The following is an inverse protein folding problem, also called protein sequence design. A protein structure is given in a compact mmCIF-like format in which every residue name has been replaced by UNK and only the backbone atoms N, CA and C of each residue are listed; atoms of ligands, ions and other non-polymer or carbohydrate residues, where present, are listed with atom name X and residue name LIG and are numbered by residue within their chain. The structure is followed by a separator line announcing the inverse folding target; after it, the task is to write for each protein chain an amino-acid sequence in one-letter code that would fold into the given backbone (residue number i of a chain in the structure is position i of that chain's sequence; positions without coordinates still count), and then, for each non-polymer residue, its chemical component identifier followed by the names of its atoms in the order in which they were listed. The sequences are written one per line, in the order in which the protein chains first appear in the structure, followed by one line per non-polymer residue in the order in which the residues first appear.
data_IF_549222652200
#
_entry.id   IF_549222652200
#
_cell.length_a   1.000
_cell.length_b   1.000
_cell.length_c   1.000
_cell.angle_alpha   90.00
_cell.angle_beta   90.00
_cell.angle_gamma   90.00
#
_symmetry.space_group_name_H-M   'P 1'
#
loop_
_entity.id
_entity.type
_entity.pdbx_description
1 polymer ?
#
# COMPACT_ATOMS: atom_id res chain seq x y z
N UNK A 1 24.57 -6.78 -16.17
CA UNK A 1 24.73 -7.97 -15.51
C UNK A 1 23.70 -7.93 -14.28
N UNK A 2 22.20 -8.59 -14.25
CA UNK A 2 21.71 -9.04 -13.57
C UNK A 2 22.50 -10.02 -12.47
N UNK A 3 22.47 -9.85 -11.48
CA UNK A 3 22.81 -11.24 -10.37
C UNK A 3 21.90 -11.16 -9.42
N UNK A 4 21.65 -12.52 -8.57
CA UNK A 4 20.28 -13.01 -7.67
C UNK A 4 20.78 -13.14 -6.56
N UNK A 5 20.63 -12.93 -5.51
CA UNK A 5 20.52 -12.92 -4.46
C UNK A 5 20.59 -14.11 -3.75
N UNK A 6 21.76 -14.94 -3.40
CA UNK A 6 21.55 -16.70 -2.73
C UNK A 6 21.20 -16.86 -1.72
N UNK A 7 20.01 -15.75 -0.99
CA UNK A 7 18.98 -16.15 0.35
C UNK A 7 17.92 -15.50 -0.12
N UNK A 8 17.45 -14.93 -0.81
CA UNK A 8 16.20 -14.45 -0.97
C UNK A 8 15.65 -14.38 -2.36
N UNK A 9 16.72 -15.08 -3.31
CA UNK A 9 16.11 -14.90 -4.87
C UNK A 9 16.09 -13.74 -5.56
N UNK A 10 15.81 -12.52 -5.01
CA UNK A 10 16.11 -10.93 -5.72
C UNK A 10 17.07 -10.48 -6.58
N UNK A 11 16.54 -10.15 -7.42
CA UNK A 11 17.63 -9.52 -8.36
C UNK A 11 17.92 -7.97 -8.72
N UNK A 12 19.43 -8.20 -8.90
CA UNK A 12 20.23 -7.32 -8.16
C UNK A 12 21.05 -6.88 -9.56
N UNK A 13 21.48 -5.33 -9.41
CA UNK A 13 22.45 -4.88 -10.67
C UNK A 13 24.09 -5.16 -9.91
N UNK A 14 24.94 -5.79 -10.52
CA UNK A 14 26.17 -6.35 -10.28
C UNK A 14 26.81 -5.13 -9.38
N UNK A 15 26.37 -3.67 -9.71
CA UNK A 15 27.01 -2.66 -8.43
C UNK A 15 26.26 -2.55 -7.06
N UNK A 16 25.31 -3.32 -6.99
CA UNK A 16 24.51 -3.67 -5.95
C UNK A 16 25.26 -4.52 -4.90
N UNK A 17 26.22 -5.16 -5.13
CA UNK A 17 26.94 -6.03 -4.24
C UNK A 17 27.52 -5.14 -3.40
N UNK A 18 27.61 -6.42 -1.95
CA UNK A 18 28.70 -5.60 -1.30
C UNK A 18 29.88 -6.02 -1.88
N UNK A 19 30.44 -5.15 -1.61
CA UNK A 19 32.27 -4.98 -1.75
C UNK A 19 33.35 -5.83 -1.51
N UNK A 20 33.21 -6.71 -0.33
CA UNK A 20 33.68 -7.98 0.37
C UNK A 20 33.27 -8.91 -0.36
N UNK A 21 31.97 -8.96 -1.31
CA UNK A 21 31.62 -10.56 -2.07
C UNK A 21 32.16 -10.74 -2.95
N UNK A 22 31.70 -11.50 -3.98
CA UNK A 22 32.06 -11.57 -5.59
C UNK A 22 31.19 -11.85 -6.57
N UNK A 23 31.33 -11.96 -7.87
CA UNK A 23 30.55 -12.24 -8.55
C UNK A 23 30.30 -13.84 -8.22
N UNK A 24 30.72 -14.62 -7.97
CA UNK A 24 30.61 -15.91 -7.99
C UNK A 24 29.80 -16.00 -6.70
N UNK A 25 30.15 -15.22 -6.13
CA UNK A 25 28.87 -15.45 -4.54
C UNK A 25 28.43 -14.24 -3.83
N UNK A 26 27.29 -13.73 -4.80
CA UNK A 26 27.43 -11.86 -4.54
C UNK A 26 26.56 -11.87 -3.46
N UNK A 27 27.08 -11.37 -2.67
CA UNK A 27 26.01 -10.70 -1.30
C UNK A 27 25.55 -9.51 -1.53
N UNK A 28 24.40 -9.54 -0.91
CA UNK A 28 23.13 -8.18 -1.12
C UNK A 28 22.77 -7.77 0.62
N UNK A 29 23.18 -6.36 0.85
CA UNK A 29 22.56 -5.61 2.18
C UNK A 29 21.34 -4.90 2.00
N UNK A 30 20.81 -4.77 1.10
CA UNK A 30 19.36 -4.13 0.51
C UNK A 30 18.14 -4.80 0.75
N UNK A 31 18.09 -6.39 0.12
CA UNK A 31 16.77 -7.34 0.27
C UNK A 31 16.68 -7.68 1.43
N UNK A 32 17.48 -8.97 1.60
CA UNK A 32 17.68 -9.84 2.93
C UNK A 32 18.35 -9.59 3.93
N UNK A 33 19.38 -8.25 3.84
CA UNK A 33 20.44 -8.11 4.56
C UNK A 33 21.34 -9.07 4.90
N UNK A 34 21.85 -9.54 3.49
CA UNK A 34 22.53 -10.73 3.89
C UNK A 34 22.13 -12.05 4.51
N UNK A 35 21.08 -12.63 4.19
CA UNK A 35 20.06 -13.41 4.66
C UNK A 35 19.72 -13.60 5.93
N UNK A 36 19.93 -12.39 6.42
CA UNK A 36 20.00 -12.08 8.37
C UNK A 36 18.24 -11.49 8.40
N UNK A 37 17.36 -11.69 7.45
CA UNK A 37 16.15 -11.58 7.67
C UNK A 37 15.49 -12.49 6.65
N UNK A 38 14.24 -12.83 6.89
CA UNK A 38 13.75 -14.18 5.78
C UNK A 38 12.10 -13.46 5.55
N UNK A 39 12.00 -12.52 4.41
CA UNK A 39 11.08 -12.07 3.83
C UNK A 39 9.88 -12.91 3.41
N UNK A 40 8.86 -12.99 3.73
CA UNK A 40 7.89 -13.75 2.46
C UNK A 40 8.29 -13.58 1.16
N UNK A 41 8.18 -14.95 0.21
CA UNK A 41 8.05 -14.72 -1.11
C UNK A 41 6.67 -13.58 -1.40
N UNK A 42 7.18 -12.84 -2.33
CA UNK A 42 5.62 -12.56 -2.92
C UNK A 42 5.21 -13.44 -3.38
N UNK A 43 3.47 -12.98 -3.21
CA UNK A 43 2.19 -13.99 -3.88
C UNK A 43 2.22 -13.69 -5.20
N UNK A 44 2.02 -14.93 -6.18
CA UNK A 44 1.35 -14.64 -7.53
C UNK A 44 0.27 -14.15 -7.24
N UNK A 45 0.07 -12.88 -8.21
CA UNK A 45 -1.04 -12.13 -8.75
C UNK A 45 -2.37 -12.81 -9.04
N UNK A 46 -3.41 -12.11 -8.22
CA UNK A 46 -4.31 -13.07 -9.23
C UNK A 46 -4.63 -12.79 -10.76
N UNK A 47 -5.23 -14.21 -11.65
CA UNK A 47 -5.09 -14.30 -13.13
C UNK A 47 -5.28 -13.18 -14.00
N UNK A 48 -6.40 -12.49 -13.81
CA UNK A 48 -6.25 -11.44 -14.31
C UNK A 48 -5.25 -10.46 -14.82
N UNK A 49 -4.69 -9.95 -13.23
CA UNK A 49 -3.80 -9.41 -13.68
C UNK A 49 -2.22 -9.65 -14.31
N UNK A 50 -2.15 -10.87 -13.39
CA UNK A 50 -0.81 -11.68 -14.21
C UNK A 50 -1.09 -11.63 -15.72
N UNK A 51 -2.04 -11.76 -16.31
CA UNK A 51 -2.33 -11.68 -18.03
C UNK A 51 -2.16 -10.44 -18.38
N UNK A 52 -2.81 -9.35 -17.56
CA UNK A 52 -2.35 -7.99 -17.92
C UNK A 52 -0.83 -7.87 -18.39
N UNK A 53 -0.40 -8.26 -17.05
CA UNK A 53 1.27 -7.64 -17.26
C UNK A 53 1.85 -8.49 -18.31
N UNK A 54 1.90 -10.09 -18.74
CA UNK A 54 1.96 -10.58 -19.46
C UNK A 54 2.13 -10.71 -20.76
N UNK A 55 0.57 -10.29 -20.91
CA UNK A 55 0.08 -10.83 -22.29
C UNK A 55 0.41 -9.69 -23.36
N UNK A 56 0.55 -10.70 -24.72
CA UNK A 56 0.62 -9.84 -25.86
C UNK A 56 -0.11 -9.13 -26.75
N UNK A 57 -1.64 -9.28 -26.24
CA UNK A 57 -2.94 -8.49 -27.53
C UNK A 57 -2.77 -7.01 -26.57
N UNK A 58 -3.60 -6.34 -27.45
CA UNK A 58 -3.39 -4.82 -27.17
C UNK A 58 -4.35 -4.37 -26.12
N UNK A 59 -5.11 -5.23 -25.43
CA UNK A 59 -5.62 -4.93 -24.72
C UNK A 59 -4.55 -5.11 -22.81
N UNK A 60 -3.69 -6.23 -23.11
CA UNK A 60 -2.31 -5.77 -22.18
C UNK A 60 -1.70 -4.94 -22.28
N UNK A 61 -0.91 -4.70 -23.54
CA UNK A 61 -0.34 -3.51 -23.78
C UNK A 61 -0.54 -2.27 -23.57
N UNK A 62 -2.03 -1.62 -23.50
CA UNK A 62 -2.63 -0.53 -23.06
C UNK A 62 -2.62 -0.70 -21.80
N UNK A 63 -2.82 -2.12 -21.33
CA UNK A 63 -2.83 -1.97 -19.66
C UNK A 63 -1.06 -1.31 -19.05
N UNK A 64 -0.50 -2.48 -19.76
CA UNK A 64 1.22 -2.08 -19.30
C UNK A 64 1.77 -0.94 -19.43
N UNK A 65 0.91 0.14 -20.63
CA UNK A 65 1.38 1.39 -21.11
C UNK A 65 0.94 2.72 -20.27
N UNK A 66 -0.04 2.16 -19.62
CA UNK A 66 -0.80 3.02 -18.99
C UNK A 66 -0.97 2.41 -17.32
N UNK A 67 -0.37 1.36 -16.89
CA UNK A 67 -0.34 0.46 -15.63
C UNK A 67 -0.02 1.87 -14.27
N UNK A 68 0.23 2.81 -14.03
CA UNK A 68 0.47 3.74 -13.27
C UNK A 68 -0.94 5.37 -12.92
N UNK A 69 -1.78 4.78 -14.15
CA UNK A 69 -3.08 5.34 -14.04
C UNK A 69 -3.71 4.58 -13.85
N UNK A 70 -3.82 3.29 -14.42
CA UNK A 70 -4.72 2.37 -13.43
C UNK A 70 -4.33 1.82 -11.89
N UNK A 71 -3.18 2.07 -11.19
CA UNK A 71 -2.81 2.15 -9.95
C UNK A 71 -3.18 3.03 -9.05
N UNK A 72 -3.16 4.74 -10.00
CA UNK A 72 -3.74 5.88 -9.23
C UNK A 72 -5.12 5.58 -9.16
N UNK A 73 -5.55 5.05 -10.30
CA UNK A 73 -7.21 4.92 -10.14
C UNK A 73 -8.15 4.19 -9.35
N UNK A 74 -6.66 2.96 -8.51
CA UNK A 74 -7.09 2.00 -7.17
C UNK A 74 -6.57 2.70 -6.12
N UNK A 75 -5.89 3.90 -6.07
CA UNK A 75 -4.75 4.02 -5.10
C UNK A 75 -6.11 4.44 -3.66
N UNK A 76 -5.90 3.65 -2.25
CA UNK A 76 -6.80 4.67 -1.35
C UNK A 76 -6.43 5.58 -0.71
N UNK A 77 -4.97 5.96 -0.69
CA UNK A 77 -4.24 6.85 -0.44
C UNK A 77 -3.73 8.06 -1.52
N UNK A 78 -3.59 9.36 -1.27
CA UNK A 78 -3.28 10.24 -1.61
C UNK A 78 -1.56 10.72 -1.57
N UNK A 79 -1.00 11.18 -3.03
CA UNK A 79 0.28 11.36 -2.48
C UNK A 79 0.27 12.53 -1.69
N UNK A 80 0.83 12.78 -0.76
CA UNK A 80 1.16 14.21 -0.34
C UNK A 80 2.67 15.31 -0.55
N UNK A 81 2.87 15.68 -1.77
CA UNK A 81 4.12 15.97 -2.11
C UNK A 81 4.12 17.79 -2.56
N UNK A 82 4.95 18.10 -1.72
CA UNK A 82 4.84 19.84 -2.35
C UNK A 82 5.63 19.55 -3.51
N UNK A 83 5.40 19.64 -5.06
CA UNK A 83 6.26 19.47 -6.37
C UNK A 83 6.27 21.20 -6.32
N UNK A 84 8.03 20.76 -7.07
CA UNK A 84 8.21 22.52 -7.11
C UNK A 84 7.83 22.54 -9.17
N UNK A 85 6.98 22.98 -9.60
CA UNK A 85 6.70 22.64 -10.09
C UNK A 85 7.81 23.98 -11.30
N UNK A 86 8.59 24.80 -11.07
CA UNK A 86 9.71 25.72 -11.50
C UNK A 86 10.26 25.06 -12.58
N UNK A 87 10.50 23.08 -11.91
CA UNK A 87 11.79 22.48 -12.74
C UNK A 87 10.94 22.17 -13.96
N UNK A 88 9.21 21.87 -14.22
CA UNK A 88 8.47 21.13 -15.07
C UNK A 88 8.60 21.91 -16.35
N UNK A 89 8.99 23.23 -16.82
CA UNK A 89 9.49 24.59 -17.57
C UNK A 89 10.50 24.10 -18.59
N UNK A 90 11.38 22.90 -18.53
CA UNK A 90 12.55 23.06 -19.01
C UNK A 90 12.53 21.68 -20.65
N UNK A 91 12.90 21.65 -21.31
CA UNK A 91 13.27 20.21 -22.47
C UNK A 91 14.32 19.61 -22.56
N UNK A 92 14.92 18.98 -21.14
CA UNK A 92 15.51 18.10 -20.50
C UNK A 92 15.07 16.87 -20.31
N UNK A 93 15.90 15.95 -19.66
CA UNK A 93 15.48 15.19 -19.02
C UNK A 93 14.34 15.37 -17.68
N UNK A 94 13.14 14.75 -17.30
CA UNK A 94 12.07 14.81 -16.66
C UNK A 94 12.21 14.94 -15.14
N UNK A 95 12.63 16.40 -14.51
CA UNK A 95 13.58 16.14 -13.50
C UNK A 95 12.13 16.84 -12.64
N UNK A 96 11.53 15.77 -11.31
CA UNK A 96 10.96 16.33 -10.38
C UNK A 96 11.69 16.94 -9.13
N UNK A 97 11.05 17.93 -8.25
CA UNK A 97 12.16 18.07 -7.01
C UNK A 97 10.86 18.20 -6.16
N UNK A 98 10.99 17.46 -5.04
CA UNK A 98 10.05 17.17 -4.07
C UNK A 98 10.37 18.40 -2.34
N UNK A 99 10.28 19.03 -2.20
CA UNK A 99 10.49 19.90 -1.09
C UNK A 99 9.55 19.02 0.12
N UNK A 100 10.32 18.80 1.11
CA UNK A 100 10.42 18.20 2.11
C UNK A 100 10.11 16.55 2.16
N UNK A 101 9.22 16.28 2.74
CA UNK A 101 8.73 14.29 2.82
C UNK A 101 7.91 13.95 2.30
N UNK A 102 8.08 12.59 1.39
CA UNK A 102 6.57 11.77 0.65
C UNK A 102 6.31 11.41 1.68
N UNK A 103 4.94 11.78 1.49
CA UNK A 103 4.22 11.45 2.50
C UNK A 103 3.08 10.40 1.68
N UNK A 104 2.09 9.90 1.89
CA UNK A 104 0.64 8.96 1.90
C UNK A 104 -0.23 9.27 2.81
N UNK A 105 -1.31 10.19 2.26
CA UNK A 105 -2.41 11.11 3.36
C UNK A 105 -3.96 10.01 2.68
N UNK A 106 -4.67 10.01 4.03
CA UNK A 106 -6.03 9.46 3.47
C UNK A 106 -6.96 10.29 4.52
N UNK A 107 -7.85 10.52 3.14
CA UNK A 107 -8.87 11.43 3.70
C UNK A 107 -10.16 11.06 3.87
N UNK A 108 -11.14 11.51 3.90
CA UNK A 108 -12.86 11.28 4.32
C UNK A 108 -13.17 10.27 3.44
N UNK A 109 -14.17 9.10 4.00
CA UNK A 109 -14.57 7.82 3.39
C UNK A 109 -15.72 8.26 2.15
N UNK A 110 -16.50 9.68 3.19
CA UNK A 110 -17.43 10.05 2.24
C UNK A 110 -16.71 11.33 1.19
N UNK A 111 -17.41 11.77 0.11
CA UNK A 111 -17.05 13.07 -0.82
C UNK A 111 -18.22 13.56 -0.15
N UNK A 112 -17.47 15.11 -0.42
CA UNK A 112 -18.28 16.23 0.13
C UNK A 112 -18.99 16.70 -1.39
N UNK A 113 -20.08 17.30 -0.71
CA UNK A 113 -21.11 17.72 -2.02
C UNK A 113 -20.77 18.58 -2.85
N UNK A 114 -20.67 17.96 -4.29
CA UNK A 114 -20.60 18.19 -5.59
C UNK A 114 -18.98 18.18 -5.39
N UNK A 115 -18.54 17.47 -5.16
CA UNK A 115 -17.01 16.77 -5.31
C UNK A 115 -16.89 15.26 -5.82
N UNK A 116 -16.04 15.20 -6.75
CA UNK A 116 -15.73 13.88 -7.42
C UNK A 116 -15.53 12.71 -6.15
N UNK A 117 -15.41 11.45 -6.58
CA UNK A 117 -15.23 10.46 -5.48
C UNK A 117 -13.85 10.23 -5.72
N UNK A 118 -12.86 10.20 -4.84
CA UNK A 118 -11.22 10.12 -4.86
C UNK A 118 -11.21 9.32 -3.55
N UNK A 119 -9.52 8.45 -4.12
CA UNK A 119 -9.24 7.89 -3.48
C UNK A 119 -9.87 6.39 -2.97
N UNK A 120 -9.68 6.33 -1.33
CA UNK A 120 -10.60 5.27 -0.45
C UNK A 120 -12.06 5.09 -1.17
N UNK A 121 -12.53 6.32 -1.36
CA UNK A 121 -14.49 6.07 -1.30
C UNK A 121 -14.61 5.81 -2.49
N UNK A 122 -14.11 5.26 -3.33
CA UNK A 122 -14.54 4.08 -4.52
C UNK A 122 -15.02 2.63 -3.97
N UNK A 123 -14.69 2.71 -3.04
CA UNK A 123 -14.40 1.32 -2.42
C UNK A 123 -16.11 1.56 -1.32
N UNK A 124 -16.53 2.06 -1.35
CA UNK A 124 -17.12 2.98 -0.30
C UNK A 124 -18.57 3.16 -1.06
N UNK A 125 -18.56 3.90 -2.00
CA UNK A 125 -20.10 4.69 -2.75
C UNK A 125 -20.12 3.15 -4.01
N UNK A 126 -21.27 2.69 -3.65
CA UNK A 126 -22.07 1.76 -4.58
C UNK A 126 -21.62 2.17 -6.21
N UNK A 127 -20.78 2.27 -6.74
CA UNK A 127 -20.20 2.67 -7.94
C UNK A 127 -21.71 3.07 -8.79
N UNK A 128 -22.37 4.31 -8.49
CA UNK A 128 -22.73 4.77 -10.35
C UNK A 128 -21.98 4.81 -11.38
N UNK A 129 -22.40 4.70 -12.62
CA UNK A 129 -21.65 4.71 -13.84
C UNK A 129 -20.97 5.92 -13.76
N UNK A 130 -21.78 7.11 -13.21
CA UNK A 130 -21.14 8.36 -12.97
C UNK A 130 -19.67 8.42 -11.99
N UNK A 131 -19.50 7.83 -10.98
CA UNK A 131 -18.60 7.83 -9.89
C UNK A 131 -17.03 6.88 -10.97
N UNK A 132 -17.74 5.92 -11.80
CA UNK A 132 -16.67 4.88 -12.52
C UNK A 132 -16.36 5.91 -13.77
N UNK A 133 -17.26 6.98 -14.67
CA UNK A 133 -17.23 8.04 -15.51
C UNK A 133 -15.93 8.82 -15.42
N UNK A 134 -16.37 9.23 -13.71
CA UNK A 134 -15.42 10.64 -13.39
C UNK A 134 -13.83 9.64 -13.39
N UNK A 135 -13.52 8.83 -13.12
CA UNK A 135 -12.25 8.25 -13.00
C UNK A 135 -11.93 7.84 -14.57
N UNK A 136 -12.60 7.51 -15.30
CA UNK A 136 -12.25 6.97 -16.61
C UNK A 136 -12.03 8.14 -17.91
N UNK A 137 -12.43 9.24 -17.34
CA UNK A 137 -12.14 10.56 -18.06
C UNK A 137 -11.36 10.55 -19.03
N UNK A 138 -9.82 10.31 -18.09
CA UNK A 138 -8.40 9.94 -18.92
C UNK A 138 -9.00 9.09 -19.52
N UNK A 139 -9.04 8.83 -21.00
CA UNK A 139 -8.79 8.53 -22.01
C UNK A 139 -7.83 7.30 -22.41
N UNK A 140 -7.08 7.00 -21.70
CA UNK A 140 -6.10 6.03 -21.46
C UNK A 140 -6.36 4.51 -20.41
N UNK A 141 -7.60 4.73 -19.67
CA UNK A 141 -8.19 3.71 -18.92
C UNK A 141 -9.17 3.14 -19.88
N UNK A 142 -8.91 1.44 -19.69
CA UNK A 142 -9.90 1.01 -20.76
C UNK A 142 -11.49 0.71 -19.50
N UNK A 143 -12.67 0.73 -19.87
CA UNK A 143 -13.59 0.36 -19.06
C UNK A 143 -13.37 -0.53 -18.76
N UNK A 144 -13.92 -1.63 -19.40
CA UNK A 144 -13.77 -3.14 -19.49
C UNK A 144 -12.94 -3.83 -18.46
N UNK A 145 -11.51 -3.65 -18.66
CA UNK A 145 -10.43 -3.94 -17.97
C UNK A 145 -10.54 -3.27 -16.30
N UNK A 146 -10.89 -1.59 -16.54
CA UNK A 146 -11.18 -1.39 -14.84
C UNK A 146 -12.20 -1.96 -14.50
N UNK A 147 -13.45 -2.47 -14.95
CA UNK A 147 -14.49 -3.09 -14.06
C UNK A 147 -14.19 -4.32 -13.84
N UNK A 148 -12.94 -5.40 -14.56
CA UNK A 148 -12.64 -6.54 -14.20
C UNK A 148 -11.53 -6.48 -13.19
N UNK A 149 -10.71 -5.13 -13.21
CA UNK A 149 -9.89 -5.15 -12.09
C UNK A 149 -10.56 -4.34 -10.71
N UNK A 150 -11.25 -3.94 -10.34
CA UNK A 150 -12.29 -3.68 -9.32
C UNK A 150 -12.94 -4.67 -9.07
N UNK A 151 -13.32 -5.65 -9.75
CA UNK A 151 -14.06 -6.59 -9.25
C UNK A 151 -13.00 -7.43 -7.81
N UNK A 152 -11.71 -7.65 -8.88
CA UNK A 152 -10.57 -8.44 -8.65
C UNK A 152 -10.27 -7.94 -7.39
N UNK A 153 -9.68 -6.51 -7.03
CA UNK A 153 -9.21 -6.16 -5.84
C UNK A 153 -10.41 -6.33 -4.72
N UNK A 154 -11.18 -5.85 -5.06
CA UNK A 154 -12.71 -6.24 -4.29
C UNK A 154 -12.66 -7.83 -3.38
N UNK A 155 -12.36 -8.21 -4.39
CA UNK A 155 -12.17 -9.71 -3.86
C UNK A 155 -11.20 -10.49 -2.79
N UNK A 156 -9.73 -9.68 -3.43
CA UNK A 156 -8.73 -10.11 -2.96
C UNK A 156 -8.02 -9.40 -2.10
N UNK A 157 -8.52 -7.91 -1.90
CA UNK A 157 -7.57 -6.72 -1.39
C UNK A 157 -8.41 -6.25 0.05
N UNK A 158 -8.14 -7.36 1.14
CA UNK A 158 -8.40 -7.11 2.61
C UNK A 158 -8.57 -5.75 3.49
N UNK A 159 -7.90 -4.55 2.81
CA UNK A 159 -8.28 -3.14 3.06
C UNK A 159 -9.63 -2.45 2.67
N UNK A 160 -9.84 -3.80 1.39
CA UNK A 160 -11.38 -2.96 0.83
C UNK A 160 -12.19 -2.98 2.21
N UNK A 161 -12.04 -4.77 2.10
CA UNK A 161 -13.10 -4.70 3.33
C UNK A 161 -13.50 -4.16 4.82
N UNK A 162 -12.14 -4.28 5.15
CA UNK A 162 -11.31 -3.14 6.26
C UNK A 162 -11.99 -1.94 6.36
N UNK A 163 -11.82 -1.34 5.23
CA UNK A 163 -12.60 0.58 4.74
C UNK A 163 -14.44 0.41 4.87
N UNK A 164 -15.13 -0.66 4.21
CA UNK A 164 -15.85 -0.93 4.28
C UNK A 164 -16.89 -0.74 6.05
N UNK A 165 -16.25 -1.66 6.48
CA UNK A 165 -16.24 -2.07 7.90
C UNK A 165 -16.36 -1.11 8.93
N UNK A 166 -14.82 -0.05 8.48
CA UNK A 166 -15.26 1.35 9.60
C UNK A 166 -15.71 1.89 8.82
N UNK A 167 -16.62 2.03 8.12
CA UNK A 167 -17.51 3.21 6.78
C UNK A 167 -18.87 2.59 7.36
N UNK A 168 -19.36 1.15 7.41
CA UNK A 168 -20.62 0.59 8.39
C UNK A 168 -20.38 0.87 9.53
N UNK A 169 -19.35 0.63 10.50
CA UNK A 169 -19.22 1.19 11.96
C UNK A 169 -19.56 2.51 12.46
N UNK A 170 -19.04 3.59 11.92
CA UNK A 170 -19.53 4.60 11.66
C UNK A 170 -20.75 5.53 11.33
N UNK A 171 -21.25 4.57 10.43
CA UNK A 171 -22.58 5.03 9.84
C UNK A 171 -23.52 4.85 10.49
N UNK A 172 -23.22 3.39 11.51
CA UNK A 172 -24.35 3.53 12.58
C UNK A 172 -24.46 4.25 13.71
N UNK A 173 -23.78 5.12 14.15
CA UNK A 173 -23.72 5.89 14.92
C UNK A 173 -24.29 7.29 14.86
N UNK A 174 -25.06 7.91 15.78
CA UNK A 174 -26.17 9.29 15.73
C UNK A 174 -25.20 10.05 14.51
N UNK A 175 -25.96 10.93 13.76
CA UNK A 175 -25.55 11.91 13.07
C UNK A 175 -24.29 13.29 13.68
N UNK A 176 -24.85 13.38 14.62
CA UNK A 176 -24.48 14.28 16.08
C UNK A 176 -22.80 13.50 15.94
N UNK A 177 -22.76 12.06 16.49
CA UNK A 177 -21.29 11.44 16.46
C UNK A 177 -20.17 11.44 15.44
N UNK A 178 -21.46 11.34 14.20
CA UNK A 178 -20.72 10.86 12.47
C UNK A 178 -19.05 11.95 12.39
N UNK A 179 -19.50 12.97 12.94
CA UNK A 179 -18.86 14.61 12.75
C UNK A 179 -17.03 14.05 12.93
N UNK A 180 -16.92 14.10 14.47
CA UNK A 180 -15.73 13.47 15.18
C UNK A 180 -15.55 12.36 15.72
N UNK A 181 -16.10 11.11 15.09
CA UNK A 181 -15.96 10.14 14.75
C UNK A 181 -14.72 9.66 14.47
N UNK A 182 -13.58 8.77 14.77
CA UNK A 182 -12.34 8.11 14.31
C UNK A 182 -12.08 6.94 14.58
N UNK A 183 -12.17 6.29 13.14
CA UNK A 183 -11.93 4.54 13.16
C UNK A 183 -10.57 4.71 12.89
N UNK A 184 -9.43 3.91 13.99
CA UNK A 184 -8.06 3.64 13.74
C UNK A 184 -7.89 2.41 13.35
N UNK A 185 -6.70 2.10 12.11
CA UNK A 185 -6.72 0.91 11.83
C UNK A 185 -5.53 0.35 12.55
N UNK A 186 -5.26 -0.34 13.44
CA UNK A 186 -4.28 -0.77 14.31
C UNK A 186 -3.59 -1.94 13.47
N UNK A 187 -2.05 -1.77 13.43
CA UNK A 187 -1.46 -3.38 12.90
C UNK A 187 -0.64 -3.65 14.55
N UNK A 188 -1.86 -5.04 14.78
CA UNK A 188 -1.38 -5.46 16.41
C UNK A 188 0.29 -5.97 15.86
N UNK A 189 1.22 -5.98 17.21
CA UNK A 189 2.15 -6.57 16.99
C UNK A 189 2.73 -8.07 17.60
N UNK A 190 1.57 -8.80 18.13
CA UNK A 190 2.09 -10.07 18.20
C UNK A 190 1.38 -11.37 17.53
N UNK A 191 0.66 -10.97 16.33
CA UNK A 191 -0.14 -12.15 15.88
C UNK A 191 1.16 -12.69 15.35
N UNK A 192 0.81 -13.87 15.49
CA UNK A 192 2.27 -15.28 15.19
C UNK A 192 2.32 -15.43 13.77
N UNK A 193 3.98 -14.50 12.98
CA UNK A 193 4.13 -14.69 11.90
C UNK A 193 4.86 -15.80 11.10
N UNK A 194 4.84 -16.81 11.70
CA UNK A 194 5.14 -18.38 11.08
C UNK A 194 4.38 -18.63 10.16
N UNK A 195 2.81 -17.99 9.87
CA UNK A 195 1.93 -18.45 8.62
C UNK A 195 1.56 -16.60 8.43
N UNK A 196 2.42 -16.12 7.35
CA UNK A 196 1.42 -15.07 7.30
C UNK A 196 0.01 -15.40 6.30
N UNK A 197 -1.00 -15.27 7.12
CA UNK A 197 -2.10 -15.82 6.57
C UNK A 197 -2.98 -14.22 5.55
N UNK A 198 -3.32 -14.32 4.65
CA UNK A 198 -4.12 -13.40 4.37
C UNK A 198 -4.40 -12.21 5.63
N UNK A 199 -4.31 -11.16 5.81
CA UNK A 199 -5.15 -10.55 6.54
C UNK A 199 -7.01 -10.43 6.68
N UNK A 200 -6.95 -11.60 8.20
CA UNK A 200 -7.97 -12.04 8.60
C UNK A 200 -8.88 -11.69 9.47
N UNK A 201 -10.03 -10.60 8.67
CA UNK A 201 -10.51 -9.82 9.77
C UNK A 201 -11.40 -10.45 10.57
N UNK A 202 -10.95 -12.18 10.30
CA UNK A 202 -11.94 -12.54 11.79
C UNK A 202 -10.87 -12.94 12.64
N UNK A 203 -9.48 -12.89 12.47
CA UNK A 203 -8.36 -13.26 13.66
C UNK A 203 -8.03 -12.27 14.14
N UNK A 204 -8.64 -10.65 13.76
CA UNK A 204 -8.54 -9.28 14.32
C UNK A 204 -7.04 -8.71 14.29
N UNK A 205 -6.15 -9.81 13.15
CA UNK A 205 -4.63 -9.22 12.71
C UNK A 205 -4.57 -7.95 12.54
N UNK A 206 -5.76 -7.37 11.72
CA UNK A 206 -5.73 -5.58 11.38
C UNK A 206 -7.16 -5.34 12.09
N UNK A 207 -6.87 -4.23 12.90
CA UNK A 207 -7.79 -3.43 13.23
C UNK A 207 -8.39 -3.64 14.73
N UNK A 208 -8.06 -2.14 15.60
CA UNK A 208 -9.12 -2.54 16.83
C UNK A 208 -9.90 -1.09 16.43
N UNK A 209 -10.96 -1.27 16.09
CA UNK A 209 -11.87 0.04 15.82
C UNK A 209 -12.09 0.99 17.29
N UNK A 210 -11.22 1.83 17.41
CA UNK A 210 -11.80 2.57 18.64
C UNK A 210 -12.29 3.68 18.07
N UNK A 211 -13.84 4.16 18.34
CA UNK A 211 -14.56 4.91 18.20
C UNK A 211 -14.26 6.05 19.24
N UNK A 212 -13.50 7.37 19.14
CA UNK A 212 -13.78 8.34 20.13
C UNK A 212 -12.80 9.61 19.60
N UNK A 213 -12.74 10.78 20.18
CA UNK A 213 -11.91 11.81 19.66
C UNK A 213 -10.38 11.12 20.52
N UNK A 214 -9.53 10.47 20.49
CA UNK A 214 -8.29 10.02 20.50
C UNK A 214 -7.20 10.41 20.26
N UNK A 215 -6.91 11.35 21.67
CA UNK A 215 -5.87 12.13 21.38
C UNK A 215 -3.91 11.04 21.43
N UNK A 216 -4.59 10.85 19.76
CA UNK A 216 -2.91 9.83 19.42
C UNK A 216 -1.85 10.96 19.63
N UNK A 217 -0.83 10.32 20.72
CA UNK A 217 0.65 11.14 20.17
C UNK A 217 0.73 10.89 19.32
N UNK A 218 1.91 11.77 18.66
CA UNK A 218 2.50 12.08 17.37
C UNK A 218 3.27 11.20 16.61
N UNK A 219 3.18 9.96 17.48
CA UNK A 219 4.12 8.51 17.01
C UNK A 219 3.12 7.55 17.15
N UNK A 220 2.42 7.45 17.26
CA UNK A 220 1.06 6.44 16.36
C UNK A 220 1.02 6.10 14.72
N UNK A 221 1.75 4.47 14.68
CA UNK A 221 1.33 4.47 13.56
C UNK A 221 -0.12 3.86 12.95
N UNK A 222 -0.86 4.27 13.22
CA UNK A 222 -2.90 3.67 13.17
C UNK A 222 -2.83 4.59 12.58
N UNK A 223 -3.66 4.16 10.91
CA UNK A 223 -4.38 5.01 10.01
C UNK A 223 -5.74 5.38 10.27
N UNK A 224 -5.60 6.63 10.23
CA UNK A 224 -6.76 7.36 10.97
C UNK A 224 -8.01 7.20 9.73
N UNK A 225 -9.22 6.87 9.92
CA UNK A 225 -10.21 7.01 9.06
C UNK A 225 -11.27 8.12 9.67
N UNK A 226 -12.10 8.91 9.03
CA UNK A 226 -12.97 9.47 9.36
C UNK A 226 -13.97 9.19 8.15
N UNK A 227 -15.76 9.58 8.52
CA UNK A 227 -16.76 9.55 7.32
C UNK A 227 -16.55 10.82 6.50
N UNK A 228 -16.55 11.82 7.34
CA UNK A 228 -16.59 13.47 6.47
C UNK A 228 -14.78 13.75 6.28
N UNK A 229 -15.00 14.84 5.39
CA UNK A 229 -13.48 15.58 4.61
C UNK A 229 -13.24 16.41 6.07
N UNK A 230 -12.21 16.99 5.74
CA UNK A 230 -10.95 17.49 6.95
C UNK A 230 -9.77 17.72 6.89
N UNK A 231 -8.91 17.71 7.75
CA UNK A 231 -7.34 17.66 6.96
C UNK A 231 -7.10 16.27 7.02
N UNK A 232 -6.05 16.34 6.15
CA UNK A 232 -5.51 14.79 5.21
C UNK A 232 -4.92 14.19 6.75
N UNK A 233 -4.91 13.02 6.93
CA UNK A 233 -4.04 12.55 7.79
C UNK A 233 -3.08 12.08 7.44
N UNK A 234 -1.56 12.33 7.54
CA UNK A 234 -0.18 11.13 7.32
C UNK A 234 -0.45 9.72 7.46
N UNK A 235 -0.45 9.00 6.41
CA UNK A 235 0.21 7.13 7.16
C UNK A 235 1.79 7.69 7.11
N UNK A 236 2.20 7.06 8.36
CA UNK A 236 3.35 6.80 8.46
C UNK A 236 4.08 6.09 7.56
N UNK A 237 5.25 6.21 7.01
CA UNK A 237 6.26 5.92 6.28
C UNK A 237 6.52 4.39 6.37
N UNK A 238 6.47 3.80 8.19
CA UNK A 238 7.28 3.22 8.68
C UNK A 238 5.82 2.45 8.75
N UNK A 239 4.30 2.49 8.26
CA UNK A 239 3.16 1.21 7.99
C UNK A 239 3.47 0.38 7.10
N UNK A 240 3.04 -0.70 7.65
CA UNK A 240 3.19 -1.88 6.88
C UNK A 240 2.77 -1.69 5.51
N UNK A 241 1.57 -1.13 5.88
CA UNK A 241 0.44 -0.88 4.67
C UNK A 241 0.62 0.48 3.91
N UNK A 242 1.59 0.71 4.22
CA UNK A 242 2.23 2.35 3.27
C UNK A 242 1.73 2.18 2.17
N UNK A 243 2.96 1.32 1.76
CA UNK A 243 2.66 0.83 0.10
C UNK A 243 1.51 0.18 -0.55
N UNK A 244 1.39 -0.96 -0.07
CA UNK A 244 0.04 -1.71 -0.85
C UNK A 244 -1.44 -0.72 -0.79
N UNK A 245 -1.35 0.63 0.05
CA UNK A 245 -2.75 1.59 0.14
C UNK A 245 -2.64 2.33 -0.96
N UNK A 246 -1.48 2.48 -1.57
CA UNK A 246 -0.70 3.66 -2.84
C UNK A 246 -0.78 2.74 -3.95
N UNK A 247 0.02 1.65 -3.85
CA UNK A 247 0.28 0.76 -4.99
C UNK A 247 -0.52 -0.95 -4.71
N UNK A 248 -1.55 -0.07 -4.82
CA UNK A 248 -2.85 -1.54 -5.27
C UNK A 248 -2.77 -2.82 -5.88
N UNK A 249 -2.08 -2.40 -7.27
CA UNK A 249 -1.94 -2.91 -8.03
C UNK A 249 -0.37 -3.74 -8.33
N UNK A 250 0.37 -3.11 -7.44
CA UNK A 250 1.79 -4.07 -6.76
C UNK A 250 1.76 -4.83 -5.60
N UNK A 251 0.26 -4.66 -4.91
CA UNK A 251 0.11 -5.55 -3.83
C UNK A 251 -1.42 -5.84 -3.71
N UNK A 252 -2.07 -6.53 -4.83
CA UNK A 252 -2.80 -7.01 -5.07
C UNK A 252 -3.70 -7.80 -3.85
N UNK A 253 -3.31 -8.67 -2.92
CA UNK A 253 -3.75 -9.30 -2.07
C UNK A 253 -3.30 -8.27 -0.55
N UNK A 254 -2.83 -7.01 -0.48
CA UNK A 254 -2.99 -6.41 0.59
C UNK A 254 -1.78 -6.61 1.01
N UNK A 255 -0.39 -6.70 0.38
CA UNK A 255 0.76 -7.80 1.52
C UNK A 255 1.06 -6.74 1.99
N UNK A 256 1.83 -6.86 3.12
CA UNK A 256 2.75 -5.91 3.91
C UNK A 256 4.27 -5.62 3.77
N UNK A 257 3.81 -4.11 3.47
CA UNK A 257 5.44 -3.45 3.15
C UNK A 257 6.29 -3.71 4.32
N UNK A 258 7.28 -2.62 3.94
CA UNK A 258 8.53 -2.81 4.95
C UNK A 258 7.96 -2.10 6.42
N UNK A 259 8.35 -2.80 7.70
CA UNK A 259 8.56 -2.48 9.05
C UNK A 259 9.29 -2.94 9.65
N UNK A 260 9.20 -1.73 10.91
CA UNK A 260 10.76 -2.10 11.63
C UNK A 260 10.60 -3.15 12.69
N UNK A 261 10.10 -4.11 12.41
CA UNK A 261 9.53 -5.23 13.26
C UNK A 261 9.46 -6.68 12.74
N UNK A 262 9.99 -6.42 11.63
CA UNK A 262 10.64 -7.72 10.34
C UNK A 262 11.55 -8.72 11.75
N UNK A 263 11.53 -9.52 11.98
CA UNK A 263 12.16 -10.33 13.20
C UNK A 263 13.49 -10.98 11.62
N UNK A 264 14.58 -9.90 12.64
CA UNK A 264 16.63 -10.97 12.45
C UNK A 264 16.56 -12.57 12.37
N UNK A 265 17.12 -13.29 11.21
CA UNK A 265 17.37 -14.57 11.53
C UNK A 265 18.64 -14.00 12.22
N UNK A 266 18.76 -14.89 13.96
CA UNK A 266 19.38 -14.92 14.79
C UNK A 266 20.13 -16.26 14.47
N UNK A 267 21.42 -16.13 14.54
CA UNK A 267 22.26 -17.36 14.27
C UNK A 267 23.05 -17.55 15.87
N UNK A 268 22.71 -17.97 17.34
CA UNK A 268 23.48 -18.08 18.44
C UNK A 268 23.30 -19.52 18.32
N UNK A 269 24.55 -20.02 18.31
CA UNK A 269 24.89 -21.40 18.82
C UNK A 269 23.98 -22.11 19.62
N UNK A 270 23.37 -21.99 20.32
CA UNK A 270 22.56 -22.22 21.67
C UNK A 270 20.71 -21.99 21.28
N UNK A 271 20.34 -21.58 20.43
CA UNK A 271 19.09 -21.88 20.02
C UNK A 271 17.77 -21.33 20.64
N UNK A 272 18.39 -19.66 21.18
CA UNK A 272 17.09 -18.99 21.91
C UNK A 272 16.98 -17.97 21.07
N UNK A 273 15.77 -16.99 20.35
CA UNK A 273 15.45 -16.31 19.93
C UNK A 273 15.70 -14.20 20.75
N UNK A 274 16.24 -13.44 20.37
CA UNK A 274 16.44 -12.60 20.75
C UNK A 274 15.88 -11.09 19.89
N UNK A 275 15.21 -10.41 20.20
CA UNK A 275 14.99 -9.34 19.32
C UNK A 275 16.04 -8.23 18.87
N UNK A 276 16.42 -7.75 18.51
CA UNK A 276 17.44 -6.78 17.51
C UNK A 276 16.42 -5.60 17.61
N UNK A 277 16.66 -4.67 18.73
CA UNK A 277 15.87 -3.31 18.06
C UNK A 277 16.83 -2.58 17.20
N UNK A 278 16.94 -2.07 16.05
CA UNK A 278 17.26 -1.18 15.74
C UNK A 278 17.18 0.49 16.12
N UNK A 279 18.24 0.78 16.41
CA UNK A 279 18.64 2.37 16.61
C UNK A 279 18.74 3.01 15.32
N UNK A 280 18.24 3.96 14.86
CA UNK A 280 18.12 4.69 13.61
C UNK A 280 19.67 5.46 13.54
#
# INVERSE_FOLDING_TARGET
MILQCPHCHAKHWDGERLSHSSRVRPLFGMCCKSGKTELPALEEPPELLSNLLTGADAVSKNFRRHIRQYNAAFAFTSLGVKLDESLFAGTGSYAFRIHGMLAHRTGGLLPEPDQPVRYAQIYIIDSSEDAVNIRIQNNFIDPDVWRELQAMIEEHHPYVQLYKQAYQIMREKPPEEQRDLQVHLRFKKHTDRRRYNLPNVADGEIAAILPGPGNIGAESRDIILRLHDGPLYRISDRHPAYHTLHYVLLFPKGELGWHEEIPLRDQDEAGRYKKVMFLL
#
